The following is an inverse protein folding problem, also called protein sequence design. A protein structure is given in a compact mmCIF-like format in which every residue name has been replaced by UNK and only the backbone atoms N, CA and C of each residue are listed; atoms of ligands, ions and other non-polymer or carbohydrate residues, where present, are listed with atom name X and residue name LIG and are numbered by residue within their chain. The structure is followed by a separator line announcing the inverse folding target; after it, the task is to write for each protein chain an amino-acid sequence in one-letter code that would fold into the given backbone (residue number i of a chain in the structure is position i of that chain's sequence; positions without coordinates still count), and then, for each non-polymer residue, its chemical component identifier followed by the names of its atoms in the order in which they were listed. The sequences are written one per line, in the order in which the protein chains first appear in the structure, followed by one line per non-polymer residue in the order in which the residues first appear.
data_IF_591334490242
#
_entry.id   IF_591334490242
#
_cell.length_a   1.000
_cell.length_b   1.000
_cell.length_c   1.000
_cell.angle_alpha   90.00
_cell.angle_beta   90.00
_cell.angle_gamma   90.00
#
_symmetry.space_group_name_H-M   'P 1'
#
loop_
_entity.id
_entity.type
_entity.pdbx_description
1 polymer ?
#
# COMPACT_ATOMS: atom_id res chain seq x y z
N UNK A 1 -6.04 13.34 0.46
CA UNK A 1 -5.82 11.89 2.04
C UNK A 1 -4.58 10.76 1.42
N UNK A 2 -3.91 10.72 2.30
CA UNK A 2 -2.81 9.99 1.89
C UNK A 2 -3.21 8.69 2.70
N UNK A 3 -2.93 7.46 3.02
CA UNK A 3 -3.65 6.27 3.64
C UNK A 3 -1.94 5.78 3.57
N UNK A 4 -1.68 5.80 5.23
CA UNK A 4 -0.27 5.20 5.63
C UNK A 4 -0.30 4.06 6.82
N UNK A 5 0.37 2.51 6.49
CA UNK A 5 0.58 2.00 7.12
C UNK A 5 1.90 1.46 7.05
N UNK A 6 2.93 1.42 7.79
CA UNK A 6 4.07 1.04 8.56
C UNK A 6 4.45 -0.03 9.66
N UNK A 7 4.43 -0.85 10.02
CA UNK A 7 4.62 -1.74 10.77
C UNK A 7 5.79 -2.84 10.94
N UNK A 8 6.84 -3.18 9.52
CA UNK A 8 7.49 -4.31 9.21
C UNK A 8 8.62 -4.23 10.69
N UNK A 9 9.10 -5.01 11.00
CA UNK A 9 10.14 -5.41 12.06
C UNK A 9 11.40 -4.94 11.23
N UNK A 10 11.78 -4.75 10.41
CA UNK A 10 12.93 -4.42 9.72
C UNK A 10 12.54 -2.68 8.96
N UNK A 11 11.77 -2.19 9.53
CA UNK A 11 11.31 -1.15 9.32
C UNK A 11 11.47 -0.17 11.05
N UNK A 12 11.32 -0.58 11.61
CA UNK A 12 11.16 -0.15 13.01
C UNK A 12 12.68 0.32 13.40
N UNK A 13 12.06 1.51 14.17
CA UNK A 13 13.42 2.39 14.57
C UNK A 13 14.23 3.42 13.87
N UNK A 14 15.51 4.00 13.12
CA UNK A 14 15.51 4.87 12.42
C UNK A 14 14.92 4.82 10.48
N UNK A 15 14.71 4.04 10.25
CA UNK A 15 13.75 3.91 9.06
C UNK A 15 12.56 4.39 9.28
N UNK A 16 11.53 3.75 9.97
CA UNK A 16 10.33 4.54 10.29
C UNK A 16 10.89 6.04 10.44
N UNK A 17 11.09 6.60 11.89
CA UNK A 17 11.88 7.99 12.17
C UNK A 17 11.46 9.04 11.00
N UNK A 18 12.49 8.29 10.11
CA UNK A 18 12.96 9.62 8.61
C UNK A 18 11.13 9.42 7.79
N UNK A 19 10.89 7.86 7.51
CA UNK A 19 10.12 8.03 6.44
C UNK A 19 8.53 9.04 6.81
N UNK A 20 8.28 9.29 8.61
CA UNK A 20 7.40 9.69 9.17
C UNK A 20 7.83 11.30 9.42
N UNK A 21 9.13 12.38 9.49
CA UNK A 21 9.61 13.17 9.22
C UNK A 21 9.48 14.00 7.79
N UNK A 22 9.74 13.17 7.26
CA UNK A 22 9.58 13.27 5.76
C UNK A 22 7.69 13.51 5.49
N UNK A 23 6.79 12.20 5.97
CA UNK A 23 5.55 12.45 5.75
C UNK A 23 5.00 14.35 5.95
N UNK A 24 5.36 14.50 7.50
CA UNK A 24 5.22 15.66 8.17
C UNK A 24 5.26 16.53 7.35
N UNK A 25 6.88 17.15 7.19
CA UNK A 25 7.14 18.09 6.00
C UNK A 25 6.07 17.81 5.02
N UNK A 26 5.82 17.21 4.50
CA UNK A 26 5.33 17.15 2.88
C UNK A 26 3.84 17.84 3.08
N UNK A 27 3.16 17.18 4.78
CA UNK A 27 1.80 17.82 4.87
C UNK A 27 2.21 18.89 5.23
N UNK A 28 2.55 19.71 6.29
CA UNK A 28 3.24 20.91 6.41
C UNK A 28 3.35 22.05 4.99
N UNK A 29 4.03 21.23 3.99
CA UNK A 29 4.25 22.32 3.17
C UNK A 29 3.29 22.24 1.82
N UNK A 30 2.39 21.80 2.29
CA UNK A 30 0.88 21.01 0.99
C UNK A 30 0.11 21.18 1.76
N UNK A 31 -1.32 22.11 1.70
CA UNK A 31 -2.40 22.34 2.40
C UNK A 31 -3.22 21.77 2.29
N UNK A 32 -3.61 21.33 1.17
CA UNK A 32 -4.45 20.36 0.98
C UNK A 32 -4.13 18.89 1.18
N UNK A 33 -2.98 18.73 1.90
CA UNK A 33 -2.90 16.85 1.78
C UNK A 33 -2.98 16.71 3.16
N UNK A 34 -3.96 15.73 3.79
CA UNK A 34 -4.35 14.89 5.05
C UNK A 34 -3.39 13.57 5.00
N UNK A 35 -3.03 13.40 6.05
CA UNK A 35 -2.80 11.96 6.40
C UNK A 35 -3.73 11.50 7.38
N UNK A 36 -3.78 10.03 7.02
CA UNK A 36 -4.55 8.64 8.13
C UNK A 36 -3.36 7.58 7.84
N UNK A 37 -3.22 7.60 9.58
CA UNK A 37 -2.43 6.39 9.87
C UNK A 37 -3.53 5.49 11.13
N UNK A 38 -4.02 4.31 10.43
CA UNK A 38 -4.24 3.53 11.21
C UNK A 38 -2.88 2.83 11.44
N UNK A 39 -2.79 3.11 13.15
CA UNK A 39 -1.82 3.07 13.94
C UNK A 39 -1.24 1.17 14.37
N UNK A 40 -0.47 0.74 14.27
CA UNK A 40 -0.28 -0.37 14.89
C UNK A 40 -0.43 -0.15 16.16
N UNK A 41 -0.67 -1.69 16.98
CA UNK A 41 -0.44 -2.17 18.21
C UNK A 41 0.63 -1.89 18.69
N UNK A 42 1.43 -2.08 18.23
CA UNK A 42 2.91 -2.28 18.98
C UNK A 42 3.73 -1.34 19.44
N UNK A 43 4.01 -0.70 20.74
CA UNK A 43 4.18 -0.28 21.17
C UNK A 43 4.98 0.77 20.83
N UNK A 44 6.81 0.28 20.04
CA UNK A 44 7.99 0.61 19.45
C UNK A 44 6.59 1.68 18.12
N UNK A 45 6.21 1.18 17.49
CA UNK A 45 5.73 1.62 16.73
C UNK A 45 4.11 2.76 16.94
N UNK A 46 3.40 2.87 18.05
CA UNK A 46 3.00 3.95 18.66
C UNK A 46 3.59 4.92 19.16
N UNK A 47 4.74 4.84 20.21
CA UNK A 47 5.88 5.52 20.30
C UNK A 47 6.23 6.62 19.34
N UNK A 48 6.53 5.97 18.20
CA UNK A 48 7.42 6.31 16.89
C UNK A 48 6.65 7.66 16.24
N UNK A 49 5.02 6.85 15.61
CA UNK A 49 4.10 7.43 15.33
C UNK A 49 3.57 8.44 15.90
N UNK A 50 3.64 8.51 17.53
CA UNK A 50 2.89 9.62 18.42
C UNK A 50 4.03 10.68 18.53
N UNK A 51 5.71 10.33 18.47
CA UNK A 51 6.66 11.32 18.60
C UNK A 51 6.76 12.14 17.62
N UNK A 52 6.26 11.94 16.72
CA UNK A 52 6.88 12.43 15.07
C UNK A 52 5.59 13.09 14.59
N UNK A 53 4.64 12.20 14.43
CA UNK A 53 3.18 12.96 13.68
C UNK A 53 1.98 13.43 14.37
N UNK A 54 2.22 13.19 15.73
CA UNK A 54 1.18 13.55 16.49
C UNK A 54 0.91 15.22 16.25
N UNK A 55 -0.27 16.09 16.98
CA UNK A 55 -0.45 17.17 17.17
C UNK A 55 -0.42 18.37 15.59
N UNK A 56 -0.62 17.48 14.74
CA UNK A 56 -1.03 17.96 13.40
C UNK A 56 -2.34 17.87 12.99
N UNK A 57 -2.68 19.19 12.90
CA UNK A 57 -4.57 19.26 12.34
C UNK A 57 -5.18 18.04 11.47
N UNK A 58 -3.85 18.29 10.23
CA UNK A 58 -4.36 17.10 9.34
C UNK A 58 -3.20 15.83 8.70
N UNK A 59 -2.75 15.18 10.25
CA UNK A 59 -1.89 14.30 10.59
C UNK A 59 -3.41 13.18 11.17
N UNK A 60 -3.57 12.31 11.00
CA UNK A 60 -4.79 11.63 11.77
C UNK A 60 -4.09 10.21 12.16
N UNK A 61 -4.10 10.14 13.96
CA UNK A 61 -3.35 8.95 14.11
C UNK A 61 -4.55 8.22 14.77
N UNK A 62 -5.31 7.15 14.00
CA UNK A 62 -6.09 6.43 14.49
C UNK A 62 -5.94 5.01 14.97
N UNK A 63 -7.57 4.31 15.26
CA UNK A 63 -7.02 3.21 15.94
C UNK A 63 -7.07 2.10 15.00
N UNK A 64 -6.42 0.61 14.71
CA UNK A 64 -6.25 0.15 13.46
C UNK A 64 -7.61 -0.04 13.13
N UNK A 65 -7.85 -0.36 11.92
CA UNK A 65 -9.38 -0.46 11.46
C UNK A 65 -9.71 -1.98 11.18
N UNK A 66 -11.00 -1.87 10.99
CA UNK A 66 -11.20 -3.48 10.09
C UNK A 66 -11.08 -3.50 9.21
N UNK A 67 -11.29 -4.51 8.11
CA UNK A 67 -11.03 -5.00 7.05
C UNK A 67 -12.14 -3.97 6.18
N UNK A 68 -13.34 -4.11 6.40
CA UNK A 68 -14.37 -3.14 5.43
C UNK A 68 -13.82 -1.75 5.48
N UNK A 69 -13.00 -1.28 6.63
CA UNK A 69 -13.11 0.05 7.36
C UNK A 69 -11.83 0.03 5.84
N UNK A 70 -10.91 -0.85 6.60
CA UNK A 70 -9.79 -0.35 5.79
C UNK A 70 -10.07 -0.42 4.28
N UNK A 71 -10.50 -0.94 3.95
CA UNK A 71 -10.79 -1.25 2.49
C UNK A 71 -11.35 -0.18 1.66
N UNK A 72 -12.68 0.80 2.67
CA UNK A 72 -13.05 1.55 2.18
C UNK A 72 -12.47 3.26 2.01
N UNK A 73 -11.46 3.00 3.08
CA UNK A 73 -10.70 4.01 3.15
C UNK A 73 -9.38 3.81 2.30
N UNK A 74 -8.89 2.94 1.58
CA UNK A 74 -8.45 2.66 1.08
C UNK A 74 -8.63 3.30 -0.77
N UNK A 75 -9.94 3.15 -0.84
CA UNK A 75 -10.30 3.18 -1.97
C UNK A 75 -10.81 4.57 -1.91
N UNK A 76 -10.76 5.33 -1.12
CA UNK A 76 -10.90 7.14 -0.90
C UNK A 76 -9.64 7.31 -1.05
N UNK A 77 -8.80 6.36 -0.92
CA UNK A 77 -7.10 7.28 -1.22
C UNK A 77 -6.76 7.83 -1.99
N UNK A 78 -5.56 9.25 -2.04
CA UNK A 78 -5.17 9.70 -3.36
C UNK A 78 -4.37 8.30 -3.96
N UNK A 79 -3.26 8.11 -3.09
CA UNK A 79 -2.36 7.14 -2.65
C UNK A 79 -1.92 6.39 -1.51
N UNK A 80 -1.26 5.23 -1.39
CA UNK A 80 -1.36 4.03 -0.18
C UNK A 80 0.27 4.59 0.07
N UNK A 81 1.11 4.30 0.78
CA UNK A 81 1.79 4.81 1.48
C UNK A 81 2.28 3.33 2.77
N UNK A 82 3.02 2.20 1.93
CA UNK A 82 2.56 1.08 2.52
C UNK A 82 3.95 0.06 2.63
N UNK A 83 4.35 -0.91 4.21
CA UNK A 83 5.17 -2.06 3.85
C UNK A 83 4.75 -3.04 4.18
N UNK A 84 3.21 -2.96 4.32
CA UNK A 84 2.34 -4.38 4.20
C UNK A 84 2.24 -5.07 2.75
N UNK A 85 2.45 -5.97 2.72
CA UNK A 85 2.33 -6.92 1.96
C UNK A 85 0.89 -7.49 0.92
N UNK A 86 -0.11 -7.45 1.52
CA UNK A 86 -1.77 -7.51 1.51
C UNK A 86 -1.76 -6.16 1.09
N UNK A 87 -1.84 -4.93 1.23
CA UNK A 87 -2.11 -3.85 0.73
C UNK A 87 -1.55 -3.62 -0.95
N UNK A 88 -0.47 -4.36 -0.83
CA UNK A 88 0.50 -4.14 -2.35
C UNK A 88 -0.16 -5.01 -3.47
N UNK A 89 -0.93 -6.15 -2.86
CA UNK A 89 -2.31 -7.13 -3.79
C UNK A 89 -3.55 -6.07 -4.05
N UNK A 90 -4.09 -5.98 -2.94
CA UNK A 90 -5.52 -5.11 -2.87
C UNK A 90 -5.53 -3.56 -3.54
N UNK A 91 -4.69 -2.67 -2.94
CA UNK A 91 -4.59 -1.72 -3.84
C UNK A 91 -4.45 -1.49 -4.96
N UNK A 92 -4.29 -2.37 -6.06
CA UNK A 92 -4.23 -2.33 -7.78
C UNK A 92 -5.64 -2.45 -7.84
N UNK A 93 -6.06 -3.42 -7.73
CA UNK A 93 -8.05 -3.66 -7.51
C UNK A 93 -8.30 -2.25 -7.19
N UNK A 94 -8.26 -1.61 -6.76
CA UNK A 94 -8.71 0.05 -6.22
C UNK A 94 -8.56 1.28 -7.10
N UNK A 95 -7.60 1.02 -8.47
CA UNK A 95 -6.45 1.86 -8.94
C UNK A 95 -5.86 2.99 -8.19
N UNK A 96 -5.07 2.33 -6.91
CA UNK A 96 -4.80 3.08 -6.44
C UNK A 96 -3.23 3.13 -6.54
N UNK A 97 -2.22 4.48 -6.84
CA UNK A 97 -1.20 4.12 -6.40
C UNK A 97 -0.32 4.05 -5.16
N UNK A 98 0.39 2.57 -5.25
CA UNK A 98 1.46 2.73 -4.03
C UNK A 98 2.99 3.23 -4.23
N UNK A 99 3.20 3.32 -2.90
CA UNK A 99 4.97 3.72 -2.32
C UNK A 99 4.96 2.51 -1.33
N UNK A 100 5.96 1.76 -1.75
CA UNK A 100 6.12 0.68 -1.09
C UNK A 100 7.19 0.86 -0.36
N UNK A 101 7.43 0.65 1.42
CA UNK A 101 7.96 1.60 2.00
C UNK A 101 9.12 0.38 2.52
N UNK A 102 9.66 -0.16 1.49
CA UNK A 102 10.91 -1.59 1.52
C UNK A 102 11.71 -1.31 0.78
N UNK A 103 13.01 -1.78 0.52
CA UNK A 103 14.25 -1.74 0.16
C UNK A 103 14.12 -3.32 -0.94
N UNK A 104 13.64 -3.46 -0.79
CA UNK A 104 13.20 -5.41 -1.96
C UNK A 104 11.33 -5.62 -1.75
N UNK A 105 11.03 -6.35 -2.43
CA UNK A 105 9.63 -6.59 -2.26
C UNK A 105 9.57 -8.31 -2.88
N UNK A 106 8.48 -8.73 -2.38
CA UNK A 106 8.75 -10.33 -3.22
C UNK A 106 7.52 -10.28 -3.77
N UNK A 107 7.14 -8.92 -4.01
CA UNK A 107 5.73 -8.70 -5.34
C UNK A 107 6.52 -8.05 -6.74
N UNK A 108 7.31 -8.68 -7.34
CA UNK A 108 7.50 -7.77 -8.90
C UNK A 108 6.83 -7.51 -9.28
N UNK A 109 5.64 -8.21 -9.66
CA UNK A 109 5.09 -7.91 -10.92
C UNK A 109 4.15 -6.89 -10.34
N UNK A 110 3.57 -6.50 -9.50
CA UNK A 110 2.82 -5.13 -9.18
C UNK A 110 3.77 -3.90 -9.61
N UNK A 111 5.21 -3.87 -9.36
CA UNK A 111 6.48 -3.03 -9.48
C UNK A 111 6.54 -3.02 -11.28
N UNK A 112 6.57 -4.33 -11.70
CA UNK A 112 6.31 -4.31 -13.53
C UNK A 112 5.21 -3.97 -14.03
N UNK A 113 4.10 -4.01 -13.71
CA UNK A 113 2.63 -3.42 -13.91
C UNK A 113 2.76 -1.84 -13.77
N UNK A 114 3.35 -1.56 -13.14
CA UNK A 114 3.66 0.00 -12.55
C UNK A 114 2.31 0.57 -11.32
N UNK A 115 1.59 -0.08 -10.69
CA UNK A 115 1.09 -0.17 -9.63
C UNK A 115 1.94 0.31 -8.58
N UNK A 116 2.77 -0.36 -8.31
CA UNK A 116 3.66 -0.55 -7.08
C UNK A 116 4.67 0.37 -7.43
N UNK A 117 5.44 1.29 -6.29
CA UNK A 117 6.68 1.90 -6.55
C UNK A 117 7.63 1.45 -5.49
N UNK A 118 8.79 0.70 -5.59
CA UNK A 118 9.89 0.72 -4.38
C UNK A 118 9.94 1.39 -4.30
N UNK A 119 10.36 2.29 -2.94
CA UNK A 119 10.70 3.47 -2.63
C UNK A 119 11.64 3.37 -1.25
N UNK A 120 11.74 2.32 -0.62
CA UNK A 120 12.61 1.96 0.16
C UNK A 120 12.12 2.61 1.82
N UNK A 121 12.94 3.47 2.16
CA UNK A 121 13.11 4.39 3.96
C UNK A 121 14.10 5.80 4.09
N UNK A 122 14.65 5.92 2.10
CA UNK A 122 15.19 7.31 2.14
C UNK A 122 14.97 8.34 2.09
N UNK A 123 15.52 9.27 2.97
CA UNK A 123 13.65 10.63 3.21
C UNK A 123 14.01 11.39 1.76
N UNK A 124 14.99 11.75 0.53
CA UNK A 124 15.06 12.04 -0.19
C UNK A 124 14.10 11.43 -1.17
N UNK A 125 14.63 9.96 -1.26
CA UNK A 125 13.64 9.31 -2.18
C UNK A 125 12.44 9.19 -1.58
N UNK A 126 11.65 8.86 -0.79
CA UNK A 126 10.37 8.88 -0.12
C UNK A 126 9.77 10.36 -0.79
N UNK A 127 10.44 11.35 0.05
CA UNK A 127 9.60 12.96 -0.34
C UNK A 127 9.84 13.15 -1.53
N UNK A 128 10.45 12.66 -2.85
CA UNK A 128 10.58 12.69 -4.36
C UNK A 128 9.38 12.23 -4.75
N UNK A 129 8.92 10.46 -4.11
CA UNK A 129 8.34 9.93 -4.71
C UNK A 129 6.58 10.64 -4.27
N UNK A 130 6.88 10.93 -2.92
CA UNK A 130 5.09 11.44 -2.50
C UNK A 130 4.68 12.70 -3.70
N UNK A 131 5.80 13.83 -3.89
CA UNK A 131 5.73 15.24 -4.73
C UNK A 131 5.34 14.45 -6.09
N UNK A 132 6.00 13.69 -6.42
CA UNK A 132 6.03 13.19 -7.93
C UNK A 132 4.39 12.95 -8.08
N UNK A 133 3.72 11.93 -7.53
CA UNK A 133 2.78 11.66 -7.64
C UNK A 133 1.34 12.60 -6.80
N UNK A 134 1.75 13.56 -5.70
CA UNK A 134 0.96 15.23 -5.72
C UNK A 134 0.90 15.83 -7.25
N UNK A 135 2.19 15.84 -7.56
CA UNK A 135 2.30 17.10 -8.23
C UNK A 135 2.41 16.91 -10.45
N UNK A 136 2.52 15.34 -10.39
CA UNK A 136 2.85 15.13 -11.84
C UNK A 136 1.55 14.30 -12.00
N UNK A 137 0.36 14.77 -12.52
CA UNK A 137 -0.86 14.30 -12.38
C UNK A 137 -0.45 13.13 -13.90
N UNK A 138 0.01 13.05 -14.63
CA UNK A 138 0.65 11.81 -15.96
C UNK A 138 1.05 10.87 -14.95
N UNK A 139 2.13 10.81 -13.96
CA UNK A 139 2.74 9.95 -13.35
C UNK A 139 1.58 9.23 -12.86
N UNK A 140 1.03 9.89 -11.70
CA UNK A 140 -0.51 9.44 -10.91
C UNK A 140 -1.55 8.63 -11.79
N UNK A 141 -1.68 9.07 -13.28
CA UNK A 141 -2.74 7.97 -13.71
C UNK A 141 -2.13 7.18 -14.08
N UNK A 142 -0.39 7.06 -14.39
CA UNK A 142 -0.32 5.90 -15.06
C UNK A 142 0.06 4.63 -13.96
N UNK A 143 0.02 5.22 -12.70
CA UNK A 143 0.34 4.36 -11.33
C UNK A 143 -1.23 3.82 -10.96
N UNK A 144 -2.31 4.72 -11.54
CA UNK A 144 -3.17 4.00 -11.30
C UNK A 144 -4.77 3.36 -11.88
N UNK A 145 -4.16 3.77 -13.43
CA UNK A 145 -4.87 2.91 -14.20
C UNK A 145 -3.94 1.56 -14.61
N UNK A 146 -2.88 1.00 -13.65
CA UNK A 146 -1.90 0.06 -14.02
C UNK A 146 -2.75 -1.08 -13.67
N UNK A 147 -3.29 -1.92 -14.62
CA UNK A 147 -3.75 -3.64 -14.40
C UNK A 147 -3.71 -4.44 -13.28
N UNK A 148 -4.31 -4.91 -12.34
CA UNK A 148 -4.00 -5.70 -11.32
C UNK A 148 -3.37 -6.72 -11.35
N UNK A 149 -1.87 -7.45 -11.36
CA UNK A 149 -1.64 -8.63 -11.78
C UNK A 149 -1.94 -9.68 -10.65
N UNK A 150 -2.65 -9.65 -9.72
CA UNK A 150 -2.16 -10.51 -8.67
C UNK A 150 -3.93 -11.16 -8.64
N UNK A 151 -4.70 -10.79 -9.27
CA UNK A 151 -5.82 -11.80 -9.65
C UNK A 151 -7.14 -11.31 -10.09
N UNK A 152 -8.28 -11.61 -10.29
CA UNK A 152 -9.58 -11.28 -11.09
C UNK A 152 -10.62 -11.70 -10.09
N UNK A 153 -10.49 -11.57 -8.55
CA UNK A 153 -11.57 -12.20 -7.65
C UNK A 153 -11.76 -13.48 -7.78
N UNK A 154 -11.64 -13.98 -8.61
CA UNK A 154 -11.67 -15.65 -8.61
C UNK A 154 -10.96 -17.10 -8.08
N UNK A 155 -10.11 -16.45 -7.42
CA UNK A 155 -8.54 -17.44 -6.70
C UNK A 155 -9.30 -18.66 -6.08
N UNK A 156 -10.36 -18.18 -5.09
CA UNK A 156 -10.87 -19.61 -4.35
C UNK A 156 -12.02 -20.42 -5.54
N UNK A 157 -12.72 -20.05 -6.19
CA UNK A 157 -13.19 -20.63 -6.92
C UNK A 157 -11.92 -21.77 -8.04
N UNK A 158 -11.06 -21.13 -8.60
CA UNK A 158 -10.06 -21.80 -9.11
C UNK A 158 -9.37 -23.24 -8.22
N UNK A 159 -9.22 -22.70 -7.19
CA UNK A 159 -8.44 -23.19 -5.61
C UNK A 159 -9.27 -24.11 -5.41
N UNK A 160 -10.44 -24.26 -5.71
CA UNK A 160 -12.08 -25.19 -4.98
C UNK A 160 -11.73 -26.54 -6.15
N UNK A 161 -12.29 -25.51 -7.62
CA UNK A 161 -11.98 -26.70 -8.70
C UNK A 161 -10.58 -27.25 -9.03
N UNK A 162 -9.33 -27.19 -8.57
CA UNK A 162 -8.00 -27.80 -8.54
C UNK A 162 -7.80 -28.94 -7.88
N UNK A 163 -8.34 -28.65 -5.96
CA UNK A 163 -8.63 -29.44 -5.41
C UNK A 163 -9.77 -30.52 -5.81
N UNK A 164 -10.90 -29.91 -6.43
CA UNK A 164 -11.85 -30.94 -6.86
C UNK A 164 -11.43 -31.76 -8.27
N UNK A 165 -10.25 -31.47 -8.79
CA UNK A 165 -9.47 -32.25 -10.22
C UNK A 165 -8.62 -33.55 -9.48
N UNK A 166 -7.47 -33.03 -8.62
CA UNK A 166 -7.05 -33.68 -7.80
C UNK A 166 -7.11 -35.01 -6.95
N UNK A 167 -8.67 -34.84 -6.71
CA UNK A 167 -9.55 -36.08 -6.01
C UNK A 167 -10.45 -36.63 -6.99
N UNK A 168 -10.46 -36.16 -8.02
CA UNK A 168 -10.99 -36.83 -9.05
C UNK A 168 -12.59 -36.53 -9.57
N UNK A 169 -12.91 -35.50 -8.45
CA UNK A 169 -14.40 -35.29 -8.27
C UNK A 169 -14.99 -34.51 -9.59
N UNK A 170 -13.88 -33.74 -10.10
CA UNK A 170 -14.10 -33.14 -11.72
C UNK A 170 -13.24 -33.38 -12.36
N UNK A 171 -13.48 -33.95 -13.86
CA UNK A 171 -12.70 -34.56 -15.18
C UNK A 171 -11.78 -33.38 -15.54
N UNK A 172 -12.11 -32.66 -15.32
CA UNK A 172 -11.75 -30.85 -16.53
C UNK A 172 -10.36 -30.25 -15.36
N UNK A 173 -9.21 -29.61 -15.21
CA UNK A 173 -8.19 -29.08 -14.76
C UNK A 173 -8.79 -27.58 -15.12
N UNK A 174 -9.18 -26.91 -14.32
CA UNK A 174 -9.33 -25.15 -13.69
C UNK A 174 -8.42 -24.86 -14.63
N UNK A 175 -9.16 -23.79 -15.30
CA UNK A 175 -7.49 -22.68 -16.08
C UNK A 175 -7.19 -22.17 -14.92
N UNK A 176 -5.91 -21.72 -15.05
CA UNK A 176 -4.68 -21.15 -14.47
C UNK A 176 -5.29 -18.99 -15.21
N UNK A 177 -5.25 -18.32 -13.62
CA UNK A 177 -5.72 -16.96 -13.73
C UNK A 177 -4.52 -16.61 -15.21
N UNK A 178 -4.99 -15.63 -15.77
CA UNK A 178 -4.01 -14.88 -16.95
C UNK A 178 -4.00 -13.32 -17.02
N UNK A 179 -2.77 -13.14 -16.52
CA UNK A 179 -2.65 -11.19 -16.38
C UNK A 179 -2.99 -10.58 -18.03
N UNK A 180 -4.28 -10.22 -17.69
CA UNK A 180 -4.51 -9.23 -18.97
C UNK A 180 -3.47 -8.18 -19.29
N UNK A 181 -2.06 -8.53 -20.41
CA UNK A 181 -1.24 -7.60 -20.58
C UNK A 181 -2.38 -6.63 -21.43
#
# INVERSE_FOLDING_TARGET
MILVTMHRRENQGEPMRRVFRVMREVVETHADIELIYPVHLNPVVQETADSILDHHSRIHLIDPLDVVDFHNLAARSYFIMTDSGGVQEEAPSLGKPVLVLRDRTERPEGVQAGTLKLVGTEPQTVKTAMLQLLDDHAEYQRMADAKNPYGDGRASERILNAILYEFGRVKERPQSFRTQC
#
